data_IF_694749903279
#
_entry.id   IF_694749903279
#
_cell.length_a   1.000
_cell.length_b   1.000
_cell.length_c   1.000
_cell.angle_alpha   90.00
_cell.angle_beta   90.00
_cell.angle_gamma   90.00
#
_symmetry.space_group_name_H-M   'P 1'
#
loop_
_entity.id
_entity.type
_entity.pdbx_description
1 polymer ?
#
# COMPACT_ATOMS: atom_id res chain seq x y z
N UNK A 1 -24.69 -15.94 -2.69
CA UNK A 1 -24.48 -14.72 -1.23
C UNK A 1 -25.34 -14.22 -1.72
N UNK A 2 -26.27 -13.88 -1.11
CA UNK A 2 -27.28 -12.98 -0.04
C UNK A 2 -26.26 -11.66 0.18
N UNK A 3 -27.36 -10.57 -0.86
CA UNK A 3 -27.36 -8.94 -1.22
C UNK A 3 -28.20 -8.12 -0.17
N UNK A 4 -27.89 -7.73 0.85
CA UNK A 4 -28.43 -7.08 1.46
C UNK A 4 -28.66 -5.46 1.23
N UNK A 5 -29.60 -4.66 1.00
CA UNK A 5 -29.73 -3.38 0.62
C UNK A 5 -29.71 -2.32 1.55
N UNK A 6 -28.75 -2.32 2.76
CA UNK A 6 -28.82 -1.39 4.06
C UNK A 6 -27.74 -0.06 3.39
N UNK A 7 -28.21 1.02 3.66
CA UNK A 7 -27.07 2.24 3.40
C UNK A 7 -26.14 2.34 4.18
N UNK A 8 -24.71 1.86 4.05
CA UNK A 8 -24.26 2.44 4.95
C UNK A 8 -23.68 3.79 5.36
N UNK A 9 -23.73 4.43 6.34
CA UNK A 9 -23.57 5.63 6.53
C UNK A 9 -21.54 6.06 6.24
N UNK A 10 -21.34 6.97 5.57
CA UNK A 10 -19.79 7.22 5.22
C UNK A 10 -19.46 8.65 5.46
N UNK A 11 -19.62 8.90 6.69
CA UNK A 11 -18.60 10.19 7.55
C UNK A 11 -17.83 10.88 6.82
N UNK A 12 -16.81 10.09 6.37
CA UNK A 12 -15.35 10.19 5.65
C UNK A 12 -15.07 9.92 4.26
N UNK A 13 -16.59 10.08 3.24
CA UNK A 13 -16.42 9.95 1.90
C UNK A 13 -15.25 9.03 1.41
N UNK A 14 -15.74 7.92 2.08
CA UNK A 14 -14.46 6.32 1.69
C UNK A 14 -15.33 5.32 0.24
N UNK A 15 -16.32 5.44 -0.23
CA UNK A 15 -17.12 4.96 -0.79
C UNK A 15 -17.16 5.03 -2.00
N UNK A 16 -16.45 4.62 -3.19
CA UNK A 16 -17.70 5.33 -4.63
C UNK A 16 -18.81 4.99 -4.53
N UNK A 17 -19.66 5.98 -5.74
CA UNK A 17 -20.72 6.14 -5.97
C UNK A 17 -21.16 5.20 -6.54
N UNK A 18 -20.93 3.98 -7.44
CA UNK A 18 -21.04 3.25 -8.30
C UNK A 18 -20.76 2.01 -6.88
N UNK A 19 -20.35 1.82 -5.83
CA UNK A 19 -20.17 0.19 -5.06
C UNK A 19 -21.56 -0.41 -4.97
N UNK A 20 -21.14 -1.57 -5.26
CA UNK A 20 -21.77 -2.87 -5.12
C UNK A 20 -23.22 -2.51 -3.16
N UNK A 21 -24.26 -3.54 -3.14
CA UNK A 21 -24.40 -3.55 -1.78
C UNK A 21 -23.54 -4.41 -1.21
N UNK A 22 -24.13 -4.44 -0.17
CA UNK A 22 -23.31 -5.46 1.18
C UNK A 22 -23.40 -6.92 0.46
N UNK A 23 -22.48 -7.57 0.09
CA UNK A 23 -22.23 -9.00 -0.51
C UNK A 23 -21.65 -10.01 1.14
N UNK A 24 -22.77 -10.75 1.37
CA UNK A 24 -22.45 -11.51 2.71
C UNK A 24 -21.28 -12.41 2.19
N UNK A 25 -20.58 -13.02 3.09
CA UNK A 25 -20.26 -14.16 2.94
C UNK A 25 -20.00 -15.91 3.28
N UNK A 26 -19.75 -16.81 3.42
CA UNK A 26 -20.49 -17.36 4.22
C UNK A 26 -20.53 -17.23 5.48
N UNK A 27 -21.67 -18.42 5.73
CA UNK A 27 -21.66 -18.34 7.21
C UNK A 27 -20.66 -18.82 8.42
N UNK A 28 -19.44 -19.35 8.13
CA UNK A 28 -18.67 -19.63 8.86
C UNK A 28 -17.09 -19.44 8.31
N UNK A 29 -16.55 -19.48 9.32
CA UNK A 29 -15.08 -19.27 8.71
C UNK A 29 -14.00 -18.54 9.45
N UNK A 30 -12.70 -18.87 9.33
CA UNK A 30 -11.60 -17.65 10.24
C UNK A 30 -12.09 -16.22 10.10
N UNK A 31 -12.41 -15.60 9.17
CA UNK A 31 -13.02 -14.19 8.87
C UNK A 31 -14.64 -13.47 9.65
N UNK A 32 -15.36 -15.00 10.15
CA UNK A 32 -16.79 -14.93 9.94
C UNK A 32 -16.80 -13.53 11.05
N UNK A 33 -17.82 -12.90 10.69
CA UNK A 33 -18.34 -11.73 11.72
C UNK A 33 -17.35 -10.19 11.01
N UNK A 34 -16.32 -10.49 10.46
CA UNK A 34 -15.56 -9.47 10.02
C UNK A 34 -16.09 -8.41 8.75
N UNK A 35 -16.65 -7.30 8.87
CA UNK A 35 -16.59 -6.77 7.79
C UNK A 35 -15.06 -6.19 6.93
N UNK A 36 -15.45 -6.04 5.74
CA UNK A 36 -14.33 -5.68 4.90
C UNK A 36 -14.87 -4.70 3.61
N UNK A 37 -13.94 -3.78 3.07
CA UNK A 37 -14.05 -2.84 2.08
C UNK A 37 -12.98 -3.31 1.04
N UNK A 38 -13.43 -2.80 -0.24
CA UNK A 38 -12.42 -3.30 -1.09
C UNK A 38 -12.09 -1.47 -2.17
N UNK A 39 -11.15 -1.99 -2.57
CA UNK A 39 -10.13 -0.94 -3.61
C UNK A 39 -10.74 -0.58 -4.71
N UNK A 40 -11.72 0.13 -5.61
CA UNK A 40 -11.73 0.26 -6.55
C UNK A 40 -11.01 -0.29 -8.08
N UNK A 41 -10.01 -1.26 -7.79
CA UNK A 41 -9.67 -2.25 -8.23
C UNK A 41 -9.94 -3.38 -8.29
N UNK A 42 -10.76 -3.79 -7.71
CA UNK A 42 -10.91 -5.05 -7.66
C UNK A 42 -12.25 -5.71 -8.41
N UNK A 43 -11.99 -6.70 -9.31
CA UNK A 43 -13.43 -6.67 -9.56
C UNK A 43 -14.72 -7.43 -8.75
N UNK A 44 -15.77 -7.20 -9.04
CA UNK A 44 -16.99 -7.54 -8.56
C UNK A 44 -17.92 -8.38 -9.58
N UNK A 45 -18.09 -9.66 -9.41
CA UNK A 45 -19.09 -10.20 -10.70
C UNK A 45 -20.35 -9.31 -10.86
N UNK A 46 -21.13 -9.29 -11.69
CA UNK A 46 -21.99 -8.21 -11.92
C UNK A 46 -21.92 -6.92 -12.00
N UNK A 47 -20.68 -6.31 -11.38
CA UNK A 47 -20.36 -4.71 -11.29
C UNK A 47 -19.48 -3.94 -11.81
N UNK A 48 -19.17 -2.84 -12.16
CA UNK A 48 -18.00 -1.98 -13.11
C UNK A 48 -16.98 -2.40 -12.18
N UNK A 49 -15.90 -1.56 -12.51
CA UNK A 49 -14.82 -1.49 -12.17
C UNK A 49 -14.52 0.11 -12.44
N UNK A 50 -13.92 0.91 -11.45
CA UNK A 50 -14.07 2.38 -12.15
C UNK A 50 -12.69 2.94 -11.83
N UNK A 51 -11.56 2.53 -11.34
CA UNK A 51 -10.38 2.63 -11.44
C UNK A 51 -10.03 4.11 -11.19
N UNK A 52 -11.18 4.66 -10.02
CA UNK A 52 -10.70 5.82 -9.66
C UNK A 52 -11.00 6.89 -10.74
N UNK A 53 -11.71 6.64 -11.92
CA UNK A 53 -12.24 7.89 -13.16
C UNK A 53 -13.27 7.21 -13.83
N UNK A 54 -14.02 8.40 -13.41
CA UNK A 54 -15.79 8.06 -14.40
C UNK A 54 -15.72 7.81 -15.70
N UNK A 55 -15.18 8.14 -16.65
CA UNK A 55 -14.65 7.78 -17.81
C UNK A 55 -14.46 5.98 -18.11
N UNK A 56 -13.95 5.85 -17.16
CA UNK A 56 -13.18 4.63 -17.52
C UNK A 56 -14.32 3.84 -17.14
N UNK A 57 -15.11 3.92 -15.89
CA UNK A 57 -16.25 3.41 -15.18
C UNK A 57 -17.74 3.15 -16.60
N UNK A 58 -17.61 4.09 -17.33
CA UNK A 58 -18.46 4.32 -18.53
C UNK A 58 -18.45 3.18 -19.53
N UNK A 59 -17.12 3.23 -20.04
CA UNK A 59 -16.71 2.40 -21.20
C UNK A 59 -16.40 1.12 -20.76
N UNK A 60 -16.84 0.64 -19.88
CA UNK A 60 -16.36 -0.84 -19.46
C UNK A 60 -17.25 -1.42 -19.27
N UNK A 61 -17.29 -3.03 -19.10
CA UNK A 61 -18.77 -3.56 -18.83
C UNK A 61 -18.51 -4.15 -17.16
N UNK A 62 -19.54 -4.37 -16.51
CA UNK A 62 -19.78 -5.05 -15.47
C UNK A 62 -18.44 -6.31 -15.20
N UNK A 63 -17.45 -6.87 -14.65
CA UNK A 63 -17.32 -7.81 -14.52
C UNK A 63 -17.89 -9.46 -14.45
N UNK A 64 -17.57 -10.23 -15.02
CA UNK A 64 -17.37 -11.40 -15.24
C UNK A 64 -17.65 -12.51 -13.75
N UNK A 65 -16.76 -12.06 -13.32
CA UNK A 65 -16.17 -12.60 -11.89
C UNK A 65 -15.59 -11.94 -11.02
N UNK A 66 -15.68 -12.18 -9.93
CA UNK A 66 -15.38 -11.08 -8.51
C UNK A 66 -13.30 -12.07 -8.67
N UNK A 67 -12.36 -11.07 -8.11
CA UNK A 67 -10.88 -11.07 -8.00
C UNK A 67 -11.31 -12.26 -6.55
N UNK A 68 -10.13 -12.85 -7.02
CA UNK A 68 -9.81 -14.23 -6.25
C UNK A 68 -9.93 -14.20 -4.88
N UNK A 69 -8.63 -12.86 -4.51
CA UNK A 69 -8.25 -12.23 -2.73
C UNK A 69 -9.76 -12.01 -2.44
N UNK A 70 -10.64 -11.55 -3.02
CA UNK A 70 -12.18 -10.47 -2.36
C UNK A 70 -12.60 -11.99 -2.44
N UNK A 71 -12.67 -13.61 -2.89
CA UNK A 71 -13.57 -14.20 -3.29
C UNK A 71 -12.89 -15.24 -1.74
N UNK A 72 -11.83 -15.06 -1.72
CA UNK A 72 -10.95 -15.63 -0.38
C UNK A 72 -11.00 -15.39 0.69
N UNK A 73 -11.48 -14.13 0.85
CA UNK A 73 -12.10 -13.20 2.33
C UNK A 73 -13.76 -13.46 2.26
N UNK A 74 -14.62 -13.91 1.49
CA UNK A 74 -16.27 -13.69 1.45
C UNK A 74 -16.04 -15.39 1.73
N UNK A 75 -15.29 -16.57 1.26
CA UNK A 75 -15.71 -17.63 1.26
C UNK A 75 -14.78 -18.18 2.97
N UNK A 76 -13.76 -17.45 3.37
CA UNK A 76 -13.57 -17.28 5.00
C UNK A 76 -14.28 -16.84 6.21
N UNK A 77 -15.77 -15.97 5.33
CA UNK A 77 -16.94 -15.85 6.27
C UNK A 77 -16.66 -14.41 6.57
N UNK A 78 -16.00 -13.79 5.63
CA UNK A 78 -16.25 -11.90 6.01
C UNK A 78 -17.35 -11.31 4.75
N UNK A 79 -17.97 -10.41 5.60
CA UNK A 79 -18.89 -10.13 4.75
C UNK A 79 -18.13 -8.65 4.19
N UNK A 80 -18.73 -8.10 2.54
CA UNK A 80 -17.86 -6.86 1.77
C UNK A 80 -18.78 -5.91 1.97
N UNK A 81 -18.91 -4.88 2.64
CA UNK A 81 -19.79 -3.97 2.50
C UNK A 81 -18.98 -2.66 1.61
N UNK A 82 -18.94 -2.96 0.47
CA UNK A 82 -18.87 -2.13 -0.68
C UNK A 82 -16.92 -1.80 -1.50
N UNK A 83 -17.34 -1.02 -2.00
CA UNK A 83 -15.87 -0.25 -3.10
C UNK A 83 -15.55 0.93 -2.30
N UNK A 84 -14.23 0.93 -2.41
CA UNK A 84 -14.11 2.14 -2.15
C UNK A 84 -12.97 3.41 -2.94
N UNK A 85 -13.02 4.39 -2.52
CA UNK A 85 -11.74 5.37 -3.62
C UNK A 85 -10.47 5.10 -3.75
N UNK A 86 -9.78 5.46 -4.64
CA UNK A 86 -8.37 5.26 -4.88
C UNK A 86 -8.13 6.01 -5.84
N UNK A 87 -7.21 6.10 -5.62
CA UNK A 87 -6.39 7.81 -6.70
C UNK A 87 -6.69 6.89 -7.92
N UNK A 88 -6.78 7.67 -8.56
CA UNK A 88 -6.88 7.55 -10.35
C UNK A 88 -5.93 6.76 -11.18
N UNK A 89 -6.89 5.50 -11.84
CA UNK A 89 -5.45 4.97 -12.14
C UNK A 89 -4.25 4.43 -10.85
N UNK A 90 -4.77 4.75 -10.08
CA UNK A 90 -3.48 4.43 -8.90
C UNK A 90 -2.43 5.26 -9.05
N UNK A 91 -2.18 5.97 -9.99
CA UNK A 91 -1.16 6.76 -9.96
C UNK A 91 -0.54 8.07 -9.50
N UNK A 92 -0.71 7.64 -8.35
CA UNK A 92 -0.44 8.70 -7.27
C UNK A 92 -0.80 7.83 -5.54
N UNK A 93 -0.18 8.92 -4.69
CA UNK A 93 -0.41 8.01 -3.48
C UNK A 93 -0.24 9.37 -2.32
N UNK A 94 -0.93 10.37 -2.58
CA UNK A 94 -1.44 11.46 -2.02
C UNK A 94 -2.95 11.01 -1.39
N UNK A 95 -3.84 10.34 -2.08
CA UNK A 95 -5.50 10.23 -1.48
C UNK A 95 -6.15 11.39 -1.97
N UNK A 96 -6.28 11.99 -3.39
CA UNK A 96 -6.52 13.20 -3.82
C UNK A 96 -7.36 12.37 -4.99
N UNK A 97 -8.26 12.10 -5.11
CA UNK A 97 -8.73 11.96 -6.14
C UNK A 97 -9.71 13.24 -7.28
N UNK A 98 -9.41 13.48 -8.16
CA UNK A 98 -10.30 14.66 -8.80
C UNK A 98 -11.94 15.01 -8.66
N UNK A 99 -11.87 13.42 -9.42
CA UNK A 99 -13.78 13.37 -9.61
C UNK A 99 -14.62 13.00 -8.18
N UNK A 100 -14.19 12.27 -6.88
CA UNK A 100 -14.60 11.33 -5.90
C UNK A 100 -14.46 11.98 -4.74
N UNK A 101 -13.29 13.25 -4.61
CA UNK A 101 -13.10 13.44 -3.35
C UNK A 101 -11.92 13.27 -2.78
N UNK A 102 -11.71 13.37 -1.89
CA UNK A 102 -10.66 12.91 -0.78
C UNK A 102 -11.15 12.22 0.35
N UNK A 103 -11.15 10.92 0.77
CA UNK A 103 -11.50 10.26 1.45
C UNK A 103 -11.09 11.08 3.30
N UNK A 104 -11.81 11.29 4.47
CA UNK A 104 -10.72 11.96 5.43
C UNK A 104 -10.02 10.73 5.99
N UNK A 105 -9.34 11.30 6.90
CA UNK A 105 -8.10 10.93 7.63
C UNK A 105 -8.54 10.80 9.29
N UNK A 106 -9.28 9.98 9.63
CA UNK A 106 -9.90 10.04 11.15
C UNK A 106 -8.86 10.75 12.05
N UNK A 107 -7.59 9.98 11.80
CA UNK A 107 -6.67 10.36 12.53
C UNK A 107 -5.60 11.56 12.29
N UNK A 108 -5.88 12.36 11.25
CA UNK A 108 -5.53 13.48 11.28
C UNK A 108 -6.57 14.34 10.44
N UNK A 109 -7.17 14.60 10.28
CA UNK A 109 -8.48 14.90 9.35
C UNK A 109 -8.44 16.19 8.56
N UNK A 110 -7.27 17.19 8.57
CA UNK A 110 -6.76 18.35 7.57
C UNK A 110 -5.74 17.67 6.84
N UNK A 111 -5.55 16.47 6.89
CA UNK A 111 -4.19 15.76 6.24
C UNK A 111 -4.62 15.02 5.09
N UNK A 112 -3.65 15.03 4.65
CA UNK A 112 -4.00 13.61 3.26
C UNK A 112 -4.10 12.33 3.48
N UNK A 113 -4.70 11.10 3.41
CA UNK A 113 -5.10 9.82 3.71
C UNK A 113 -4.02 9.17 3.33
N UNK A 114 -3.02 9.63 2.71
CA UNK A 114 -2.01 9.03 1.65
C UNK A 114 -3.22 8.13 0.80
N UNK A 115 -2.15 7.45 -0.70
CA UNK A 115 -2.75 6.78 -1.58
C UNK A 115 -2.36 5.54 -2.54
N UNK A 116 -2.47 5.25 -2.90
CA UNK A 116 -3.37 4.94 -3.90
C UNK A 116 -4.55 4.53 -3.29
N UNK A 117 -4.23 3.58 -1.81
CA UNK A 117 -5.24 2.81 -1.67
C UNK A 117 -6.39 4.00 -0.37
N UNK A 118 -6.58 4.89 -0.89
CA UNK A 118 -6.87 6.22 0.35
C UNK A 118 -8.47 5.81 1.02
N UNK A 119 -9.39 5.57 0.12
CA UNK A 119 -10.73 4.82 1.18
C UNK A 119 -10.50 3.83 1.46
N UNK A 120 -9.73 2.43 1.41
CA UNK A 120 -9.25 1.23 1.81
C UNK A 120 -8.92 1.73 3.09
N UNK A 121 -7.59 2.45 3.32
CA UNK A 121 -7.36 3.04 4.61
C UNK A 121 -8.33 3.93 5.84
N UNK A 122 -9.06 4.99 5.09
CA UNK A 122 -9.60 6.21 5.34
C UNK A 122 -11.36 4.49 6.05
N UNK A 123 -11.84 3.96 5.70
CA UNK A 123 -12.73 2.95 5.90
C UNK A 123 -12.53 2.24 7.53
N UNK A 124 -11.15 1.33 7.15
CA UNK A 124 -10.34 1.34 8.43
C UNK A 124 -10.44 1.98 9.48
N UNK A 125 -9.71 3.04 9.20
CA UNK A 125 -9.28 4.17 10.55
C UNK A 125 -10.55 4.80 11.37
N UNK A 126 -11.42 4.56 10.52
CA UNK A 126 -12.42 5.51 10.71
C UNK A 126 -13.79 4.36 11.84
N UNK A 127 -13.45 3.42 11.34
CA UNK A 127 -13.90 1.84 12.04
C UNK A 127 -15.19 1.70 11.00
N UNK A 128 -15.29 1.97 10.01
CA UNK A 128 -16.82 1.77 9.13
C UNK A 128 -16.68 -0.38 8.58
N UNK A 129 -15.66 -0.37 8.80
CA UNK A 129 -14.59 -1.69 8.72
C UNK A 129 -14.02 -2.42 9.36
N UNK A 130 -13.68 -3.55 9.45
CA UNK A 130 -12.55 -4.53 10.15
C UNK A 130 -11.47 -3.99 9.61
N UNK A 131 -10.87 -4.82 8.43
CA UNK A 131 -9.79 -4.34 7.67
C UNK A 131 -10.56 -4.39 6.09
N UNK A 132 -9.37 -3.81 5.03
CA UNK A 132 -9.47 -2.97 3.88
C UNK A 132 -8.74 -4.05 3.06
N UNK A 133 -9.26 -4.29 1.55
CA UNK A 133 -8.22 -4.61 0.48
C UNK A 133 -7.49 -3.57 -0.42
N UNK A 134 -6.46 -3.34 -0.37
CA UNK A 134 -5.90 -2.23 -1.49
C UNK A 134 -4.68 -3.52 -2.13
N UNK A 135 -3.62 -2.35 -3.01
CA UNK A 135 -2.73 -2.49 -3.73
C UNK A 135 -1.81 -2.30 -3.63
N UNK A 136 -0.47 -2.20 -3.54
CA UNK A 136 0.49 -1.67 -3.41
C UNK A 136 1.59 -1.74 -4.65
N UNK A 137 1.86 -0.79 -5.68
CA UNK A 137 2.89 -0.66 -6.55
C UNK A 137 4.36 -0.25 -6.09
N UNK A 138 3.71 1.11 -5.78
CA UNK A 138 4.58 1.89 -4.64
C UNK A 138 4.64 2.62 -3.44
N UNK A 139 4.02 1.93 -2.80
CA UNK A 139 3.51 2.51 -1.17
C UNK A 139 2.09 2.34 -1.45
N UNK A 140 1.63 1.84 -2.04
CA UNK A 140 -0.15 2.66 -2.00
C UNK A 140 -0.98 1.60 -0.67
N UNK A 141 -0.17 0.95 -0.01
CA UNK A 141 -1.12 0.21 0.92
C UNK A 141 -0.12 0.77 2.30
N UNK A 142 1.22 0.72 1.98
CA UNK A 142 2.38 1.16 3.22
C UNK A 142 1.76 2.83 3.61
N UNK A 143 2.16 3.73 2.79
CA UNK A 143 1.54 4.98 3.10
C UNK A 143 0.59 5.29 3.38
N UNK A 144 -0.68 5.17 3.18
CA UNK A 144 -2.45 5.52 3.62
C UNK A 144 -1.85 4.82 5.50
N UNK A 145 -1.64 3.35 5.24
CA UNK A 145 -1.81 2.44 6.96
C UNK A 145 -0.42 3.72 7.38
N UNK A 146 0.81 3.85 7.07
CA UNK A 146 1.40 5.16 7.86
C UNK A 146 0.44 6.47 8.75
N UNK A 147 -0.55 6.98 7.54
CA UNK A 147 -0.84 8.18 7.70
C UNK A 147 -2.09 8.12 8.40
N UNK A 148 -2.57 6.73 8.06
CA UNK A 148 -4.08 6.43 9.54
C UNK A 148 -3.98 6.16 10.65
N UNK A 149 -2.76 5.52 10.69
CA UNK A 149 -1.83 4.72 11.40
C UNK A 149 -3.07 3.31 12.13
N UNK A 150 -2.89 2.90 11.02
CA UNK A 150 -2.87 1.85 10.35
C UNK A 150 -1.55 0.33 10.33
N UNK A 151 -2.03 -1.00 10.67
CA UNK A 151 -0.91 -2.33 9.80
C UNK A 151 -1.77 -2.45 8.81
N UNK A 152 -0.89 -1.84 7.56
CA UNK A 152 -0.62 -2.35 6.41
C UNK A 152 0.51 -3.04 5.77
N UNK A 153 -0.10 -4.55 5.06
CA UNK A 153 1.25 -5.00 4.29
C UNK A 153 1.17 -4.43 3.18
N UNK A 154 2.42 -4.73 2.51
CA UNK A 154 2.87 -5.37 0.80
C UNK A 154 3.67 -6.29 1.10
N UNK A 155 3.22 -8.04 0.82
CA UNK A 155 3.30 -8.82 0.64
C UNK A 155 5.00 -8.87 -0.76
N UNK A 156 5.63 -9.96 -0.16
CA UNK A 156 6.15 -10.81 -1.09
C UNK A 156 5.61 -10.45 -2.77
N UNK A 157 6.48 -9.58 -3.98
CA UNK A 157 5.81 -10.00 -4.90
C UNK A 157 5.34 -11.07 -5.33
N UNK A 158 3.75 -11.14 -6.08
CA UNK A 158 3.52 -12.83 -6.62
C UNK A 158 2.81 -13.57 -5.36
N UNK A 159 2.94 -13.12 -3.92
CA UNK A 159 2.94 -14.31 -2.94
C UNK A 159 1.24 -13.80 -3.07
N UNK A 160 0.33 -12.92 -3.46
CA UNK A 160 -1.25 -12.42 -3.64
C UNK A 160 -1.28 -12.73 -4.93
N UNK A 161 -2.70 -13.49 -5.26
CA UNK A 161 -3.06 -13.26 -6.74
C UNK A 161 -3.54 -12.00 -7.19
N UNK A 162 -3.24 -11.89 -8.10
CA UNK A 162 -3.96 -10.55 -8.55
C UNK A 162 -4.93 -10.76 -9.68
N UNK A 163 -5.50 -11.85 -9.70
CA UNK A 163 -6.41 -12.07 -10.88
C UNK A 163 -7.51 -11.52 -10.61
N UNK A 164 -8.68 -10.88 -11.80
CA UNK A 164 -9.51 -9.61 -11.58
C UNK A 164 -9.66 -8.22 -10.92
N UNK A 165 -7.85 -7.98 -10.36
CA UNK A 165 -7.94 -6.67 -10.48
C UNK A 165 -6.95 -6.09 -11.22
N UNK A 166 -7.69 -4.72 -12.02
CA UNK A 166 -6.51 -3.98 -12.93
C UNK A 166 -5.56 -3.75 -12.36
N UNK A 167 -4.47 -4.56 -13.53
CA UNK A 167 -2.87 -3.96 -13.19
C UNK A 167 -2.61 -2.58 -13.19
N UNK A 168 -1.63 -2.02 -12.90
CA UNK A 168 -0.99 -0.70 -12.99
C UNK A 168 0.41 -0.82 -13.41
N UNK A 169 1.49 -1.31 -12.91
CA UNK A 169 2.41 -1.99 -13.13
C UNK A 169 3.02 -3.38 -12.21
N UNK A 170 3.17 -4.40 -13.33
CA UNK A 170 3.18 -5.64 -12.98
C UNK A 170 4.16 -6.14 -12.26
N UNK A 171 5.66 -4.97 -13.00
CA UNK A 171 7.02 -5.94 -12.50
C UNK A 171 6.99 -5.00 -10.95
N UNK A 172 5.91 -4.58 -10.21
CA UNK A 172 5.91 -3.56 -8.70
C UNK A 172 4.51 -4.30 -7.80
N UNK A 173 3.31 -4.68 -8.71
CA UNK A 173 2.11 -4.60 -8.08
C UNK A 173 1.94 -6.09 -7.37
N UNK A 174 1.39 -5.93 -6.04
CA UNK A 174 0.93 -6.55 -4.80
C UNK A 174 -0.88 -6.23 -4.46
N UNK A 175 -1.35 -7.19 -3.89
CA UNK A 175 -2.40 -7.35 -3.50
C UNK A 175 -1.94 -6.44 -2.23
N UNK A 176 -2.54 -6.53 -1.22
CA UNK A 176 -2.03 -6.02 -0.03
C UNK A 176 -3.42 -5.38 1.40
N UNK A 177 -3.50 -5.76 2.55
CA UNK A 177 -4.47 -5.17 2.96
C UNK A 177 -3.94 -4.29 4.45
N UNK A 178 -5.72 -3.60 4.73
CA UNK A 178 -5.19 -2.94 6.07
C UNK A 178 -6.15 -3.62 7.88
N UNK A 179 -5.83 -3.23 9.30
CA UNK A 179 -6.46 -3.76 9.76
C UNK A 179 -5.84 -2.38 10.65
N UNK A 180 -7.26 -2.26 11.93
CA UNK A 180 -6.60 -1.75 13.00
C UNK A 180 -6.06 -2.07 14.36
N UNK A 181 -6.34 -3.68 14.23
CA UNK A 181 -6.24 -4.82 15.49
C UNK A 181 -5.11 -5.62 14.45
N UNK A 182 -4.21 -5.69 15.55
CA UNK A 182 -2.95 -6.80 15.02
C UNK A 182 -3.51 -8.47 14.65
N UNK A 183 -4.28 -8.94 15.63
CA UNK A 183 -5.06 -9.83 15.48
C UNK A 183 -5.89 -10.27 14.28
N UNK A 184 -6.82 -9.10 13.94
CA UNK A 184 -7.51 -9.19 12.58
C UNK A 184 -6.54 -9.00 11.20
N UNK A 185 -5.66 -8.19 11.64
CA UNK A 185 -4.66 -8.42 10.57
C UNK A 185 -4.00 -9.76 10.44
N UNK A 186 -3.84 -10.18 11.40
CA UNK A 186 -2.69 -11.44 11.60
C UNK A 186 -4.30 -12.29 10.85
N UNK A 187 -5.04 -12.71 11.21
CA UNK A 187 -6.61 -13.58 10.76
C UNK A 187 -6.50 -13.29 9.17
N UNK A 188 -6.46 -11.85 8.49
CA UNK A 188 -6.61 -11.84 7.32
C UNK A 188 -5.77 -12.37 6.57
N UNK A 189 -4.42 -12.30 6.93
CA UNK A 189 -2.67 -12.97 6.53
C UNK A 189 -3.28 -14.09 6.09
N UNK A 190 -3.70 -15.09 7.38
CA UNK A 190 -3.68 -16.36 7.18
C UNK A 190 -4.97 -17.20 5.98
N UNK A 191 -5.61 -16.27 5.80
CA UNK A 191 -6.84 -16.56 4.57
C UNK A 191 -5.72 -16.42 3.14
N UNK A 192 -5.35 -15.31 2.97
CA UNK A 192 -5.05 -14.81 1.82
C UNK A 192 -3.80 -14.50 1.59
N UNK A 193 -2.66 -15.21 2.34
CA UNK A 193 -1.13 -16.19 1.84
C UNK A 193 -1.30 -17.24 1.51
N UNK A 194 -0.62 -17.26 0.17
CA UNK A 194 -0.18 -18.72 -0.23
C UNK A 194 0.49 -19.59 0.65
N UNK A 195 0.63 -21.10 0.60
CA UNK A 195 1.00 -21.79 1.46
C UNK A 195 3.43 -21.90 0.91
N UNK A 196 3.49 -20.54 0.08
CA UNK A 196 5.10 -20.30 0.17
C UNK A 196 5.80 -19.63 1.03
N UNK A 197 5.53 -19.84 2.17
CA UNK A 197 6.44 -19.33 2.82
C UNK A 197 7.81 -19.91 3.52
N UNK A 198 8.29 -18.98 3.56
CA UNK A 198 10.12 -19.06 3.81
C UNK A 198 10.05 -19.00 5.64
N UNK A 199 9.95 -20.13 5.98
CA UNK A 199 10.39 -20.12 7.52
C UNK A 199 11.44 -19.81 8.59
N UNK A 200 11.73 -18.89 9.00
CA UNK A 200 13.06 -18.39 9.55
C UNK A 200 12.70 -17.56 11.20
N UNK A 201 13.21 -18.17 12.35
CA UNK A 201 12.96 -17.22 12.93
C UNK A 201 13.40 -16.06 13.06
N UNK A 202 12.87 -14.62 13.53
CA UNK A 202 13.86 -13.36 13.28
C UNK A 202 14.50 -13.23 14.35
N UNK A 203 15.75 -13.27 14.30
CA UNK A 203 16.62 -13.36 15.57
C UNK A 203 17.83 -12.49 15.18
N UNK A 204 17.89 -11.42 13.87
CA UNK A 204 18.63 -10.35 13.54
C UNK A 204 17.96 -9.65 13.27
N UNK A 205 18.09 -8.36 13.86
CA UNK A 205 17.53 -7.39 13.99
C UNK A 205 18.31 -5.61 12.99
N UNK A 206 17.82 -5.17 11.79
CA UNK A 206 18.82 -4.03 11.43
C UNK A 206 18.24 -2.86 11.54
N UNK A 207 18.95 -1.62 11.74
CA UNK A 207 18.30 -0.10 11.94
C UNK A 207 19.20 0.48 10.24
N UNK A 208 17.92 0.58 9.37
CA UNK A 208 18.38 1.45 8.34
C UNK A 208 18.78 3.07 8.38
N UNK A 209 19.90 3.52 9.56
CA UNK A 209 20.09 4.52 9.77
C UNK A 209 20.48 5.50 8.90
N UNK A 210 20.30 5.20 7.44
CA UNK A 210 20.55 6.47 6.39
C UNK A 210 19.30 6.61 6.29
N UNK A 211 18.18 5.94 6.08
CA UNK A 211 16.80 6.03 6.28
C UNK A 211 16.33 6.56 7.43
N UNK A 212 16.56 6.91 8.47
CA UNK A 212 16.05 7.54 9.64
C UNK A 212 16.83 9.18 9.17
N UNK A 213 18.50 8.99 8.82
CA UNK A 213 18.83 10.35 8.99
C UNK A 213 18.35 10.96 7.35
N UNK A 214 17.52 10.46 6.35
CA UNK A 214 16.88 11.03 4.94
C UNK A 214 15.59 11.13 5.72
N UNK A 215 14.98 11.06 6.70
CA UNK A 215 13.46 11.62 7.22
C UNK A 215 13.72 12.86 8.05
N UNK A 216 12.72 13.21 7.52
CA UNK A 216 12.05 14.59 8.64
C UNK A 216 12.32 14.32 10.01
N UNK A 217 13.00 15.30 10.97
CA UNK A 217 13.26 14.98 12.33
C UNK A 217 11.83 14.18 13.05
N UNK A 218 10.62 14.99 12.35
CA UNK A 218 9.32 14.58 13.09
C UNK A 218 9.18 13.40 12.75
N UNK A 219 9.70 12.53 12.15
CA UNK A 219 9.50 11.46 12.09
C UNK A 219 10.70 10.78 12.55
N UNK A 220 11.54 10.72 11.99
CA UNK A 220 12.91 10.36 12.30
C UNK A 220 12.89 10.21 14.61
N UNK A 221 13.12 11.32 15.04
CA UNK A 221 12.98 11.12 16.59
C UNK A 221 12.52 10.60 17.34
N UNK A 222 11.06 10.55 17.15
CA UNK A 222 9.84 9.71 17.62
C UNK A 222 10.40 7.81 17.66
N UNK A 223 10.44 8.02 16.41
CA UNK A 223 11.00 6.44 16.10
C UNK A 223 11.75 5.73 16.59
N UNK A 224 13.17 6.68 16.17
CA UNK A 224 14.36 6.42 17.11
C UNK A 224 13.87 5.86 18.48
N UNK A 225 13.04 6.85 19.56
CA UNK A 225 12.81 6.94 20.77
C UNK A 225 12.12 5.65 21.31
N UNK A 226 11.20 5.21 20.17
CA UNK A 226 10.17 4.20 20.61
C UNK A 226 10.96 2.78 19.84
N UNK A 227 11.81 2.86 19.23
CA UNK A 227 12.71 1.85 19.03
C UNK A 227 13.75 1.75 20.14
N UNK A 228 14.68 2.92 20.76
CA UNK A 228 14.87 2.70 22.09
C UNK A 228 14.63 2.13 23.12
N UNK A 229 13.05 2.57 23.21
CA UNK A 229 12.43 1.75 24.35
C UNK A 229 11.90 0.57 24.44
N UNK A 230 11.79 -0.04 23.21
CA UNK A 230 10.98 -1.27 23.00
C UNK A 230 12.12 -2.44 22.96
N UNK A 231 13.06 -2.21 22.06
CA UNK A 231 14.00 -3.59 21.33
C UNK A 231 15.73 -3.35 21.86
N UNK A 232 15.51 -2.80 22.91
CA UNK A 232 16.75 -2.54 23.73
C UNK A 232 16.68 -3.48 25.30
N UNK A 233 16.98 -5.02 25.24
CA UNK A 233 17.32 -5.63 26.02
C UNK A 233 17.74 -6.92 25.32
N UNK A 234 18.38 -7.51 25.26
CA UNK A 234 19.98 -6.65 25.04
C UNK A 234 19.91 -6.50 23.35
N UNK A 235 21.01 -5.41 22.45
CA UNK A 235 20.60 -5.30 21.77
C UNK A 235 20.64 -5.14 20.49
N UNK A 236 19.43 -5.20 20.43
CA UNK A 236 18.95 -5.63 19.28
C UNK A 236 18.74 -4.92 18.19
N UNK A 237 19.73 -4.96 17.47
CA UNK A 237 19.68 -4.09 16.31
C UNK A 237 21.53 -3.52 16.11
N UNK A 238 22.16 -3.96 14.57
CA UNK A 238 23.03 -3.56 13.78
C UNK A 238 23.19 -2.12 13.15
N UNK A 239 23.51 -1.46 13.31
CA UNK A 239 23.00 -0.31 12.64
C UNK A 239 23.47 -0.30 11.19
N UNK A 240 22.61 -0.33 10.33
CA UNK A 240 22.79 0.05 8.59
C UNK A 240 23.49 1.37 8.70
N UNK A 241 24.49 1.70 8.73
CA UNK A 241 24.54 3.57 8.81
C UNK A 241 24.38 3.79 7.59
N UNK A 242 25.02 3.47 6.65
CA UNK A 242 24.63 3.31 4.48
C UNK A 242 23.87 2.59 4.10
N UNK A 243 23.37 3.24 2.80
CA UNK A 243 22.84 1.94 1.87
C UNK A 243 24.08 1.19 1.42
N UNK A 244 23.76 -0.09 0.93
CA UNK A 244 24.42 -0.91 -0.06
C UNK A 244 25.37 -0.23 -1.09
N UNK A 245 26.66 0.03 -1.82
CA UNK A 245 27.23 0.88 -2.39
C UNK A 245 26.41 1.04 -3.64
N UNK A 246 25.61 0.06 -3.95
CA UNK A 246 24.91 -0.29 -5.30
C UNK A 246 23.90 0.85 -5.10
N UNK A 247 23.27 0.80 -4.21
CA UNK A 247 22.12 1.45 -4.57
C UNK A 247 21.95 3.26 -4.00
N UNK A 248 21.37 4.42 -4.77
CA UNK A 248 21.35 5.77 -4.87
C UNK A 248 19.78 6.24 -4.55
N UNK A 249 19.98 6.38 -3.64
CA UNK A 249 18.16 7.07 -3.50
C UNK A 249 17.47 7.57 -4.93
N UNK A 250 18.22 8.58 -5.13
CA UNK A 250 17.86 8.77 -6.74
C UNK A 250 17.75 8.15 -7.68
N UNK A 251 18.62 7.39 -7.79
CA UNK A 251 18.37 6.24 -9.20
C UNK A 251 18.00 5.74 -8.67
N UNK A 252 17.38 4.99 -7.73
CA UNK A 252 16.31 3.87 -7.41
C UNK A 252 15.01 4.51 -7.48
N UNK A 253 14.57 5.60 -7.15
CA UNK A 253 13.73 6.30 -7.20
C UNK A 253 13.00 6.53 -8.89
N UNK A 254 14.68 7.05 -9.75
CA UNK A 254 14.33 7.51 -11.27
C UNK A 254 13.79 5.64 -12.05
N UNK A 255 14.96 4.52 -11.17
CA UNK A 255 14.20 3.05 -11.85
C UNK A 255 12.80 2.75 -11.55
N UNK A 256 12.68 3.62 -10.63
CA UNK A 256 11.48 2.92 -10.34
C UNK A 256 10.04 3.60 -11.13
N UNK A 257 10.49 4.85 -11.38
CA UNK A 257 9.77 6.40 -12.05
C UNK A 257 9.30 5.57 -13.69
N UNK A 258 10.44 5.81 -13.88
CA UNK A 258 11.00 5.24 -15.51
C UNK A 258 9.72 3.41 -15.73
N UNK A 259 10.28 2.18 -15.33
CA UNK A 259 9.55 0.85 -15.09
C UNK A 259 7.88 1.35 -15.08
N UNK A 260 7.20 1.90 -14.01
CA UNK A 260 6.21 1.86 -13.68
C UNK A 260 5.74 2.77 -14.82
N UNK A 261 6.20 4.02 -14.86
CA UNK A 261 5.21 5.08 -16.26
C UNK A 261 5.29 4.30 -17.51
N UNK A 262 6.07 3.37 -18.00
CA UNK A 262 6.42 2.38 -19.24
C UNK A 262 4.99 1.76 -18.51
N UNK A 263 5.25 0.86 -18.24
CA UNK A 263 4.01 0.01 -18.10
C UNK A 263 2.68 0.70 -17.39
N UNK A 264 2.37 1.31 -16.99
CA UNK A 264 1.07 2.34 -16.49
C UNK A 264 0.84 2.91 -18.10
N UNK A 265 1.76 3.56 -18.73
CA UNK A 265 1.11 3.40 -20.31
C UNK A 265 0.92 2.23 -21.31
N UNK A 266 1.49 1.38 -21.06
CA UNK A 266 1.14 -0.20 -21.70
C UNK A 266 -0.45 -0.82 -21.38
N UNK A 267 -0.72 -0.61 -20.09
CA UNK A 267 -2.33 -0.83 -19.25
C UNK A 267 -2.93 -0.23 -19.95
N UNK A 268 -3.14 1.79 -19.89
CA UNK A 268 -3.94 2.65 -20.35
C UNK A 268 -3.64 3.36 -21.28
N UNK A 269 -2.93 3.54 -22.03
CA UNK A 269 -2.22 4.15 -22.54
C UNK A 269 -3.09 4.06 -24.12
N UNK A 270 -3.77 3.00 -25.22
CA UNK A 270 -4.66 2.70 -26.31
C UNK A 270 -6.00 3.31 -26.06
N UNK A 271 -6.37 3.17 -24.04
CA UNK A 271 -7.51 2.89 -23.78
C UNK A 271 -7.34 5.01 -23.72
N UNK A 272 -6.81 5.64 -23.20
CA UNK A 272 -6.66 6.91 -23.33
C UNK A 272 -6.92 7.47 -25.02
N UNK A 273 -5.73 7.35 -25.48
CA UNK A 273 -5.81 7.60 -26.70
C UNK A 273 -7.32 7.57 -27.47
N UNK A 274 -7.74 6.70 -27.30
CA UNK A 274 -9.62 6.46 -28.04
C UNK A 274 -10.36 6.88 -27.24
N UNK A 275 -10.19 7.04 -25.82
CA UNK A 275 -11.30 7.58 -24.89
C UNK A 275 -11.20 9.05 -24.87
N UNK A 276 -9.86 9.85 -24.92
CA UNK A 276 -9.83 11.32 -24.30
C UNK A 276 -10.44 11.49 -23.18
N UNK A 277 -10.25 10.77 -22.10
CA UNK A 277 -10.95 10.71 -21.01
C UNK A 277 -10.31 12.30 -20.36
N UNK A 278 -11.13 12.88 -19.44
CA UNK A 278 -10.86 14.31 -18.41
C UNK A 278 -9.83 13.38 -17.49
N UNK A 279 -8.89 14.03 -17.29
CA UNK A 279 -7.95 13.36 -16.30
C UNK A 279 -8.11 14.80 -15.27
N UNK A 280 -7.42 14.25 -14.19
CA UNK A 280 -6.98 14.76 -12.67
C UNK A 280 -5.49 15.50 -12.83
N UNK A 281 -5.70 16.69 -12.32
CA UNK A 281 -4.43 17.20 -12.51
C UNK A 281 -3.30 16.35 -11.64
N UNK A 282 -2.18 16.46 -12.19
CA UNK A 282 -1.36 15.80 -12.02
C UNK A 282 -0.81 14.36 -12.32
N UNK A 283 -2.37 13.47 -12.36
CA UNK A 283 -2.52 12.19 -12.81
C UNK A 283 -1.95 12.55 -15.23
N UNK A 284 -2.84 13.80 -15.31
CA UNK A 284 -2.30 13.72 -16.49
C UNK A 284 -0.98 14.03 -17.14
N UNK A 285 -0.45 14.88 -16.22
CA UNK A 285 1.08 15.07 -16.58
C UNK A 285 1.74 13.96 -16.92
N UNK A 286 1.37 12.71 -15.58
CA UNK A 286 2.54 11.61 -15.40
C UNK A 286 1.57 10.74 -16.78
N UNK A 287 0.46 10.49 -16.64
CA UNK A 287 -0.01 9.59 -18.39
C UNK A 287 0.90 10.83 -19.53
N UNK A 288 0.96 11.99 -19.72
CA UNK A 288 1.31 12.52 -20.63
C UNK A 288 3.25 12.06 -20.79
N UNK A 289 3.65 12.28 -19.61
CA UNK A 289 5.11 11.76 -19.33
C UNK A 289 5.60 10.33 -19.69
N UNK A 290 4.66 9.37 -19.33
CA UNK A 290 4.66 7.69 -19.30
C UNK A 290 4.43 7.71 -20.81
N UNK A 291 3.77 8.46 -21.91
CA UNK A 291 3.66 7.88 -23.07
C UNK A 291 5.22 8.55 -23.84
N UNK A 292 5.50 8.86 -23.28
CA UNK A 292 7.14 9.54 -23.85
C UNK A 292 8.35 8.34 -23.77
N UNK A 293 7.89 7.39 -22.44
CA UNK A 293 9.10 6.58 -22.03
C UNK A 293 9.20 5.75 -23.02
N UNK A 294 10.52 5.84 -23.61
CA UNK A 294 10.62 4.15 -24.63
C UNK A 294 11.23 2.88 -23.78
N UNK A 295 10.52 2.02 -25.23
CA UNK A 295 10.80 0.41 -24.02
C UNK A 295 12.38 0.26 -23.73
N UNK A 296 13.37 1.09 -24.44
CA UNK A 296 15.04 1.19 -24.21
C UNK A 296 15.15 1.84 -23.01
N UNK A 297 14.30 2.88 -22.42
CA UNK A 297 14.74 3.28 -21.42
C UNK A 297 14.25 2.39 -20.24
N UNK A 298 13.85 1.46 -20.03
CA UNK A 298 13.10 0.42 -19.02
C UNK A 298 13.94 -0.35 -18.70
N UNK A 299 14.24 -1.13 -19.85
CA UNK A 299 15.31 -2.10 -20.21
C UNK A 299 16.73 -1.81 -19.29
N UNK A 300 17.39 -0.56 -19.54
CA UNK A 300 18.16 0.14 -18.76
C UNK A 300 18.00 0.34 -16.99
N UNK A 301 16.94 0.33 -17.24
CA UNK A 301 16.37 0.56 -15.29
C UNK A 301 15.81 -0.97 -14.60
N UNK A 302 15.63 -1.62 -15.67
CA UNK A 302 15.41 -2.75 -14.98
C UNK A 302 16.34 -3.62 -14.55
N UNK A 303 18.02 -3.59 -15.51
CA UNK A 303 19.58 -3.76 -15.12
C UNK A 303 19.58 -3.30 -13.77
N UNK A 304 19.12 -1.89 -13.07
CA UNK A 304 19.58 -1.38 -11.93
C UNK A 304 18.55 -1.41 -10.79
N UNK A 305 17.25 -2.38 -11.23
CA UNK A 305 16.45 -2.77 -10.89
C UNK A 305 16.93 -4.18 -9.76
N UNK A 306 17.80 -5.10 -10.62
CA UNK A 306 17.92 -6.24 -10.74
C UNK A 306 19.28 -6.03 -9.01
N UNK A 307 19.84 -4.64 -9.49
CA UNK A 307 21.23 -4.53 -8.25
C UNK A 307 20.42 -4.64 -6.99
N UNK A 308 19.88 -3.31 -7.46
CA UNK A 308 19.06 -2.91 -5.97
C UNK A 308 18.16 -4.44 -5.06
N UNK A 309 17.62 -4.97 -6.22
CA UNK A 309 16.75 -6.39 -5.51
C UNK A 309 17.96 -7.25 -5.20
N UNK A 310 19.05 -7.65 -5.69
CA UNK A 310 20.17 -8.49 -4.96
C UNK A 310 20.58 -7.66 -3.81
N UNK A 311 20.98 -6.17 -3.68
CA UNK A 311 21.51 -5.81 -2.72
C UNK A 311 20.78 -5.92 -1.24
N UNK A 312 19.63 -5.56 -1.54
CA UNK A 312 18.57 -5.57 -0.69
C UNK A 312 18.44 -7.13 0.01
N UNK A 313 18.34 -8.41 -0.93
CA UNK A 313 17.86 -9.65 -0.39
C UNK A 313 19.47 -9.55 0.35
N UNK A 314 19.97 -9.48 0.10
CA UNK A 314 21.68 -9.79 0.68
C UNK A 314 21.52 -8.93 2.00
N UNK A 315 20.79 -7.85 2.43
CA UNK A 315 20.38 -7.11 3.36
C UNK A 315 19.60 -7.53 4.42
N UNK A 316 18.37 -8.64 3.62
CA UNK A 316 17.84 -9.33 4.55
C UNK A 316 17.88 -10.38 4.32
N UNK A 317 18.75 -11.45 4.69
CA UNK A 317 18.43 -12.98 4.52
C UNK A 317 16.83 -13.48 5.55
N UNK A 318 16.77 -14.76 5.27
CA UNK A 318 16.23 -15.27 6.60
C UNK A 318 16.22 -15.34 7.44
N UNK A 319 15.50 -14.78 8.82
CA UNK A 319 15.50 -14.56 10.24
C UNK A 319 16.44 -13.08 10.27
N UNK A 320 16.50 -12.34 9.28
CA UNK A 320 17.04 -10.81 9.60
C UNK A 320 15.76 -9.97 8.44
N UNK A 321 15.42 -8.66 9.39
CA UNK A 321 14.27 -7.48 9.25
C UNK A 321 15.29 -6.23 9.48
N UNK A 322 14.80 -5.22 8.28
CA UNK A 322 14.89 -4.11 8.71
C UNK A 322 14.03 -3.20 8.81
N UNK A 323 14.95 -2.76 10.29
CA UNK A 323 13.80 -1.45 10.77
C UNK A 323 13.99 -0.10 9.69
N UNK A 324 12.99 0.60 9.55
CA UNK A 324 13.33 2.30 8.94
C UNK A 324 11.81 3.08 8.72
N UNK A 325 12.10 4.07 8.91
CA UNK A 325 10.64 4.56 8.98
C UNK A 325 9.56 4.38 7.31
N UNK A 326 8.30 4.36 7.58
CA UNK A 326 7.56 4.00 6.37
C UNK A 326 7.23 5.34 5.28
N UNK A 327 7.18 6.30 5.68
CA UNK A 327 7.20 7.83 5.05
C UNK A 327 8.12 8.19 5.64
N UNK A 328 9.23 9.29 4.74
CA UNK A 328 9.90 9.95 5.26
C UNK A 328 9.59 11.28 5.25
N UNK A 329 8.50 11.89 5.73
CA UNK A 329 7.55 12.83 6.37
C UNK A 329 6.51 12.90 6.67
N UNK A 330 5.94 13.83 7.75
CA UNK A 330 4.36 13.16 7.62
C UNK A 330 3.22 13.71 6.56
N UNK A 331 2.21 13.36 6.76
CA UNK A 331 1.11 13.97 5.72
C UNK A 331 0.93 15.33 5.68
N UNK A 332 1.48 15.40 4.36
CA UNK A 332 0.99 17.36 4.09
C UNK A 332 -0.69 17.47 4.41
N UNK A 333 -0.98 18.62 4.78
CA UNK A 333 -2.38 19.07 4.33
C UNK A 333 -2.95 19.09 2.60
N UNK A 334 -4.42 18.65 2.84
CA UNK A 334 -5.18 18.79 1.67
C UNK A 334 -4.80 19.86 1.15
N UNK A 335 -4.99 19.91 -0.31
CA UNK A 335 -4.44 21.22 -1.51
C UNK A 335 -3.93 21.67 -1.09
N UNK A 336 -2.84 20.68 -0.81
CA UNK A 336 -0.97 21.65 -0.68
C UNK A 336 -0.69 21.49 -1.80
N UNK A 337 0.36 22.85 -2.32
CA UNK A 337 0.43 23.06 -3.29
C UNK A 337 1.26 22.52 -4.23
N UNK A 338 1.51 22.08 -5.44
CA UNK A 338 1.52 21.32 -6.61
C UNK A 338 3.38 21.37 -6.22
N UNK A 339 4.05 22.44 -6.30
CA UNK A 339 5.34 22.25 -6.10
C UNK A 339 6.13 21.64 -4.84
N UNK A 340 5.31 22.03 -3.44
CA UNK A 340 5.53 21.73 -2.63
C UNK A 340 5.76 20.06 -2.68
N UNK A 341 4.28 19.83 -3.28
CA UNK A 341 3.56 18.37 -3.56
C UNK A 341 4.79 17.31 -4.29
N UNK A 342 5.00 18.00 -4.86
CA UNK A 342 6.45 17.49 -6.44
C UNK A 342 7.41 16.87 -5.44
N UNK A 343 8.23 17.71 -4.35
CA UNK A 343 9.36 17.85 -3.53
C UNK A 343 8.71 16.79 -2.16
N UNK A 344 7.80 16.83 -1.87
CA UNK A 344 7.36 15.80 -0.78
C UNK A 344 7.12 14.06 -2.10
N UNK A 345 6.38 14.07 -2.46
CA UNK A 345 6.39 13.13 -3.10
C UNK A 345 8.08 12.36 -3.17
N UNK A 346 8.88 13.15 -4.28
CA UNK A 346 10.45 12.74 -4.65
C UNK A 346 10.99 12.38 -3.42
N UNK A 347 10.39 13.07 -2.57
CA UNK A 347 11.56 12.38 -0.79
C UNK A 347 10.88 11.22 -0.67
N UNK A 348 9.39 11.42 -0.48
CA UNK A 348 8.66 9.41 0.10
C UNK A 348 8.86 8.43 -0.82
N UNK A 349 9.25 8.59 -2.13
CA UNK A 349 9.10 7.43 -3.04
C UNK A 349 10.44 7.15 -3.29
N UNK A 350 11.39 7.98 -2.55
CA UNK A 350 13.02 8.08 -2.74
C UNK A 350 13.08 6.59 -1.44
N UNK A 351 12.49 6.33 -0.16
CA UNK A 351 12.78 5.53 0.45
C UNK A 351 11.58 4.31 0.53
N UNK A 352 10.14 4.61 0.08
CA UNK A 352 9.33 3.64 -0.24
C UNK A 352 9.27 2.61 -1.32
N UNK A 353 9.52 3.43 -2.35
CA UNK A 353 10.15 2.70 -3.97
C UNK A 353 11.69 1.23 -3.54
N UNK A 354 12.23 0.98 -2.33
CA UNK A 354 13.45 0.08 -2.17
C UNK A 354 12.51 -1.33 -2.09
N UNK A 355 11.44 -1.76 -1.37
CA UNK A 355 10.75 -2.92 -1.09
C UNK A 355 9.99 -2.89 -2.21
N UNK A 356 10.04 -2.21 -3.37
CA UNK A 356 8.94 -2.50 -4.39
C UNK A 356 10.02 -3.04 -5.28
N UNK A 357 11.23 -2.19 -5.74
CA UNK A 357 12.11 -2.48 -6.68
C UNK A 357 12.85 -3.79 -6.49
N UNK A 358 12.83 -4.26 -4.90
CA UNK A 358 13.33 -5.50 -4.50
C UNK A 358 12.62 -6.74 -4.82
N UNK A 359 11.15 -6.36 -4.69
CA UNK A 359 9.88 -7.68 -4.63
C UNK A 359 9.64 -7.94 -3.00
N UNK A 360 10.62 -7.70 -1.65
CA UNK A 360 10.76 -8.08 -0.67
C UNK A 360 9.01 -7.42 -0.19
N UNK A 361 8.95 -8.02 0.98
CA UNK A 361 7.26 -7.75 2.13
C UNK A 361 8.28 -6.36 2.43
N UNK A 362 7.02 -5.90 3.06
CA UNK A 362 7.26 -4.63 4.37
C UNK A 362 6.12 -4.31 4.61
N UNK A 363 5.99 -4.46 5.84
CA UNK A 363 4.54 -4.17 6.96
C UNK A 363 5.14 -2.70 6.74
N UNK A 364 3.75 -2.03 7.12
CA UNK A 364 3.87 -0.55 8.30
C UNK A 364 3.12 -0.61 9.54
N UNK A 365 3.82 -0.68 10.53
CA UNK A 365 3.44 -1.24 12.32
C UNK A 365 3.27 0.51 12.81
N UNK A 366 1.81 1.16 12.96
CA UNK A 366 1.91 2.34 13.72
C UNK A 366 2.05 2.45 15.35
N UNK A 367 3.37 2.79 14.95
CA UNK A 367 3.69 2.90 17.11
C UNK A 367 4.29 3.82 17.59
N UNK A 368 4.14 5.03 17.14
CA UNK A 368 3.90 6.16 17.95
C UNK A 368 2.94 7.12 17.41
N UNK A 369 3.22 8.88 17.86
CA UNK A 369 2.41 9.91 17.00
C UNK A 369 3.91 10.96 17.45
N UNK A 370 3.70 12.01 16.27
CA UNK A 370 4.56 13.17 16.08
C UNK A 370 3.17 14.12 16.09
N UNK A 371 3.50 15.20 16.89
CA UNK A 371 2.22 16.49 16.87
C UNK A 371 0.75 15.69 16.61
N UNK A 372 0.69 14.76 17.36
CA UNK A 372 -1.00 14.25 17.54
C UNK A 372 -0.92 13.38 16.17
N UNK A 373 -0.41 13.12 15.02
CA UNK A 373 -0.09 12.49 13.85
C UNK A 373 0.74 10.99 13.92
N UNK A 374 -0.08 10.19 13.40
CA UNK A 374 0.50 9.22 13.42
C UNK A 374 2.15 8.44 12.84
N UNK A 375 2.62 7.90 13.58
CA UNK A 375 4.20 7.69 12.61
C UNK A 375 4.45 6.18 12.83
N UNK A 376 4.65 5.38 11.51
CA UNK A 376 4.98 4.20 11.90
C UNK A 376 6.51 3.74 11.22
N UNK A 377 6.51 2.37 11.84
CA UNK A 377 7.94 2.06 11.51
C UNK A 377 7.71 0.61 10.54
N UNK A 378 8.64 0.92 9.46
CA UNK A 378 8.40 -0.32 8.43
C UNK A 378 9.55 -1.54 8.86
N UNK A 379 8.90 -2.35 8.81
CA UNK A 379 9.57 -3.45 8.66
C UNK A 379 9.55 -4.34 7.37
N UNK A 380 11.15 -4.26 6.62
CA UNK A 380 11.40 -4.94 5.26
C UNK A 380 11.81 -6.26 5.80
N UNK A 381 10.93 -7.18 5.07
CA UNK A 381 12.04 -8.97 5.55
C UNK A 381 12.50 -9.63 4.46
N UNK A 382 12.98 -10.76 4.69
CA UNK A 382 13.28 -11.69 3.20
C UNK A 382 11.99 -12.06 2.57
N UNK A 383 12.06 -12.48 1.25
CA UNK A 383 11.08 -13.22 0.14
C UNK A 383 10.62 -14.40 0.94
N UNK A 384 9.32 -14.31 1.21
CA UNK A 384 8.67 -15.47 1.52
C UNK A 384 7.98 -15.37 3.15
N UNK A 385 8.86 -14.42 3.84
CA UNK A 385 8.90 -14.39 5.32
C UNK A 385 7.14 -13.17 5.84
N UNK A 386 6.59 -13.12 5.16
CA UNK A 386 5.29 -12.51 5.50
C UNK A 386 5.03 -12.67 6.59
N UNK A 387 4.50 -13.96 6.94
CA UNK A 387 3.77 -14.51 8.09
C UNK A 387 4.53 -14.23 9.30
N UNK A 388 5.94 -14.32 9.48
CA UNK A 388 6.84 -13.70 10.48
C UNK A 388 7.36 -12.17 10.74
N UNK A 389 6.98 -11.49 9.74
CA UNK A 389 6.69 -10.01 9.82
C UNK A 389 5.66 -9.35 10.42
N UNK A 390 4.11 -10.49 9.92
CA UNK A 390 2.79 -10.16 10.75
C UNK A 390 3.09 -10.80 11.96
N UNK A 391 3.78 -11.54 12.46
CA UNK A 391 3.21 -12.21 13.95
C UNK A 391 4.68 -11.34 14.65
N UNK A 392 5.77 -11.03 13.98
CA UNK A 392 6.62 -10.17 14.89
C UNK A 392 6.03 -8.64 15.23
N UNK A 393 5.16 -7.93 13.82
CA UNK A 393 4.22 -6.72 14.40
C UNK A 393 3.35 -6.98 15.49
N UNK A 394 2.47 -8.01 15.60
CA UNK A 394 2.07 -8.36 16.73
C UNK A 394 2.63 -9.00 17.94
N UNK A 395 3.21 -9.13 18.23
CA UNK A 395 4.43 -9.18 19.30
C UNK A 395 5.00 -7.94 19.86
N UNK A 396 5.50 -6.72 18.77
CA UNK A 396 6.12 -5.54 19.07
C UNK A 396 4.74 -5.05 19.69
N UNK A 397 3.62 -5.09 19.80
CA UNK A 397 2.59 -3.91 19.91
C UNK A 397 1.92 -4.68 21.49
N UNK A 398 2.07 -6.01 21.57
CA UNK A 398 1.62 -6.75 22.70
C UNK A 398 2.32 -5.36 23.76
N UNK A 399 1.03 -5.06 24.75
CA UNK A 399 1.22 -5.01 26.04
C UNK A 399 1.99 -5.83 27.05
N UNK A 400 3.37 -5.62 27.59
CA UNK A 400 3.36 -6.35 28.77
C UNK A 400 2.49 -6.52 29.82
#
# INVERSE_FOLDING_TARGET
MARLNQSIKDPVNCFVPHSPPIIEGNPSGPLQSLKFSVKDLYNIADYKTGNGNPSWLETHEPATDTAEIVESCLNAGATMIGKVICDEFFYSFIGENAHYGTPINSAAPSKIPGGSSSGSAASVASGICDFSLGSDTGGSVRIPAAFCGLYGLRPTLGRLSLSGATPMAPSFDTAGWFARDPEIFSRVGSVVLDNQSVEAKIDNIRMAEFAFNFSDDEVSIPLKKWIESKLFDPPLGVPLKELPSEIKFDRAREAFRIIQAREVWQTFGTWIEKSKPDLGPGVKERMDMAKNILAADKDIQISYKNKVATALKETTPPGTVLLLPVTASLPVDINTDPDILNTYRAKTLSLICLASLSGLPQISIPVTRSKGIPVSLGVIGWAGGDEELITFASKLMKKD
#
